data_IF_720092262513
#
_entry.id   IF_720092262513
#
_cell.length_a   1.000
_cell.length_b   1.000
_cell.length_c   1.000
_cell.angle_alpha   90.00
_cell.angle_beta   90.00
_cell.angle_gamma   90.00
#
_symmetry.space_group_name_H-M   'P 1'
#
loop_
_entity.id
_entity.type
_entity.pdbx_description
1 polymer ?
#
# COMPACT_ATOMS: atom_id res chain seq x y z
N UNK A 1 24.24 22.61 8.34
CA UNK A 1 23.08 21.70 8.70
C UNK A 1 22.40 22.80 8.50
N UNK A 2 21.89 23.78 7.92
CA UNK A 2 20.71 24.14 7.58
C UNK A 2 20.25 23.82 5.96
N UNK A 3 21.44 23.88 5.24
CA UNK A 3 21.49 23.28 4.06
C UNK A 3 21.00 21.74 3.80
N UNK A 4 21.75 20.87 4.65
CA UNK A 4 21.04 19.14 4.52
C UNK A 4 19.38 19.41 4.89
N UNK A 5 18.77 19.95 6.06
CA UNK A 5 17.22 20.06 6.08
C UNK A 5 16.47 20.57 5.29
N UNK A 6 17.28 21.91 4.73
CA UNK A 6 16.52 22.38 3.09
C UNK A 6 16.62 21.18 1.80
N UNK A 7 17.26 20.34 1.84
CA UNK A 7 17.61 19.15 0.65
C UNK A 7 16.46 18.26 1.09
N UNK A 8 16.29 17.90 2.63
CA UNK A 8 15.33 16.76 3.03
C UNK A 8 14.16 17.66 3.43
N UNK A 9 13.96 18.79 3.02
CA UNK A 9 12.69 19.29 2.89
C UNK A 9 12.10 18.96 1.51
N UNK A 10 13.10 19.86 0.63
CA UNK A 10 12.87 19.40 -1.20
C UNK A 10 12.55 18.12 -1.58
N UNK A 11 13.09 17.24 -0.56
CA UNK A 11 12.82 15.58 -1.39
C UNK A 11 11.26 14.85 -1.01
N UNK A 12 10.86 15.83 0.31
CA UNK A 12 10.04 15.37 1.24
C UNK A 12 9.10 16.15 -0.06
N UNK A 13 9.06 17.23 -0.23
CA UNK A 13 7.83 18.22 -0.68
C UNK A 13 7.68 17.51 -2.77
N UNK A 14 8.86 16.74 -3.33
CA UNK A 14 8.73 15.83 -4.45
C UNK A 14 7.81 15.06 -4.35
N UNK A 15 8.36 14.02 -2.76
CA UNK A 15 7.22 13.09 -2.54
C UNK A 15 5.37 12.84 -2.46
N UNK A 16 5.49 14.58 -1.66
CA UNK A 16 4.04 14.82 -2.00
C UNK A 16 3.52 14.80 -3.29
N UNK A 17 4.49 16.11 -3.70
CA UNK A 17 3.91 16.29 -5.21
C UNK A 17 3.51 14.64 -6.22
N UNK A 18 4.40 13.92 -5.83
CA UNK A 18 4.44 12.63 -6.54
C UNK A 18 3.27 11.75 -6.86
N UNK A 19 2.88 11.71 -5.14
CA UNK A 19 1.60 11.18 -4.20
C UNK A 19 0.54 11.84 -4.73
N UNK A 20 0.15 13.18 -4.73
CA UNK A 20 -0.77 13.83 -5.27
C UNK A 20 -1.06 13.71 -6.95
N UNK A 21 -0.09 13.68 -7.51
CA UNK A 21 0.01 13.09 -8.90
C UNK A 21 -0.62 11.49 -9.24
N UNK A 22 -0.87 10.68 -8.49
CA UNK A 22 -0.93 9.01 -8.54
C UNK A 22 -2.14 8.83 -8.19
N UNK A 23 -2.97 9.74 -7.62
CA UNK A 23 -4.21 9.36 -7.72
C UNK A 23 -5.14 9.63 -9.14
N UNK A 24 -4.78 10.41 -10.24
CA UNK A 24 -5.17 10.24 -11.62
C UNK A 24 -5.33 8.96 -12.25
N UNK A 25 -3.83 8.29 -12.05
CA UNK A 25 -4.00 6.83 -12.55
C UNK A 25 -5.19 6.14 -12.19
N UNK A 26 -5.57 6.34 -10.94
CA UNK A 26 -6.32 5.21 -10.30
C UNK A 26 -7.65 5.98 -10.41
N UNK A 27 -8.04 6.88 -10.60
CA UNK A 27 -9.30 7.52 -11.41
C UNK A 27 -9.50 7.20 -12.66
N UNK A 28 -8.59 7.63 -13.54
CA UNK A 28 -8.54 7.44 -15.05
C UNK A 28 -8.59 5.45 -15.23
N UNK A 29 -7.93 4.98 -14.56
CA UNK A 29 -7.42 3.38 -15.10
C UNK A 29 -8.56 2.03 -14.56
N UNK A 30 -8.06 2.75 -12.80
CA UNK A 30 -8.91 1.93 -11.86
C UNK A 30 -7.91 1.34 -10.48
N UNK A 31 -8.59 0.73 -9.68
CA UNK A 31 -7.06 0.94 -8.61
C UNK A 31 -6.66 -0.34 -9.40
N UNK A 32 -6.86 -1.57 -9.93
CA UNK A 32 -5.86 -2.77 -10.53
C UNK A 32 -5.07 -2.45 -11.01
N UNK A 33 -5.58 -1.23 -12.16
CA UNK A 33 -4.26 -0.47 -13.21
C UNK A 33 -3.21 0.01 -12.48
N UNK A 34 -3.83 0.79 -11.30
CA UNK A 34 -3.18 1.87 -10.51
C UNK A 34 -1.87 0.63 -9.87
N UNK A 35 -2.63 -0.50 -9.20
CA UNK A 35 -1.20 -1.27 -8.64
C UNK A 35 -0.29 -2.21 -9.31
N UNK A 36 -0.72 -2.12 -10.67
CA UNK A 36 -0.17 -3.08 -11.61
C UNK A 36 0.87 -2.15 -12.26
N UNK A 37 0.88 -0.80 -12.06
CA UNK A 37 1.72 0.37 -12.52
C UNK A 37 2.85 0.35 -11.39
N UNK A 38 2.35 0.31 -10.00
CA UNK A 38 3.27 0.30 -9.25
C UNK A 38 4.39 -1.15 -9.42
N UNK A 39 3.85 -1.87 -9.53
CA UNK A 39 4.18 -3.40 -9.57
C UNK A 39 5.44 -3.37 -10.60
N UNK A 40 5.29 -2.75 -12.08
CA UNK A 40 6.08 -2.82 -12.65
C UNK A 40 6.82 -1.62 -12.63
N UNK A 41 6.78 -0.78 -11.92
CA UNK A 41 8.19 0.25 -11.64
C UNK A 41 8.71 -0.19 -10.50
N UNK A 42 8.35 -1.50 -9.45
CA UNK A 42 9.21 -2.03 -9.21
C UNK A 42 10.40 -3.32 -9.48
N UNK A 43 9.50 -3.46 -10.39
CA UNK A 43 10.23 -4.49 -11.61
C UNK A 43 11.55 -3.90 -11.82
N UNK A 44 10.88 -3.24 -12.78
CA UNK A 44 12.29 -2.39 -13.63
C UNK A 44 13.35 -2.01 -12.43
N UNK A 45 12.76 -1.03 -11.71
CA UNK A 45 14.06 -0.24 -10.62
C UNK A 45 14.33 -1.14 -10.24
N UNK A 46 14.10 -2.52 -9.54
CA UNK A 46 15.16 -3.13 -8.39
C UNK A 46 15.19 -4.43 -9.12
N UNK A 47 15.12 -4.94 -10.05
CA UNK A 47 15.21 -6.45 -10.43
C UNK A 47 14.31 -7.60 -9.75
N UNK A 48 13.19 -6.69 -8.63
CA UNK A 48 12.58 -7.98 -8.13
C UNK A 48 11.11 -8.48 -9.02
N UNK A 49 10.80 -9.53 -8.95
CA UNK A 49 9.49 -10.02 -9.01
C UNK A 49 8.36 -9.72 -7.84
N UNK A 50 7.27 -9.32 -8.74
CA UNK A 50 6.11 -8.89 -7.45
C UNK A 50 4.72 -8.91 -9.17
N UNK A 51 4.20 -10.23 -7.51
CA UNK A 51 2.69 -10.70 -8.23
C UNK A 51 1.41 -10.11 -7.95
N UNK A 52 0.71 -9.98 -8.24
CA UNK A 52 -0.21 -9.02 -7.99
C UNK A 52 -1.68 -9.83 -8.30
N UNK A 53 -2.34 -9.71 -7.02
CA UNK A 53 -4.01 -10.13 -7.04
C UNK A 53 -4.85 -9.08 -6.35
N UNK A 54 -5.11 -7.97 -6.57
CA UNK A 54 -5.91 -7.11 -6.10
C UNK A 54 -7.11 -6.82 -6.80
N UNK A 55 -8.11 -7.65 -7.21
CA UNK A 55 -9.09 -7.49 -8.21
C UNK A 55 -10.64 -7.22 -7.39
N UNK A 56 -10.47 -7.85 -6.41
CA UNK A 56 -11.26 -7.48 -5.26
C UNK A 56 -11.05 -6.40 -4.59
N UNK A 57 -10.19 -5.58 -4.59
CA UNK A 57 -10.01 -3.80 -4.54
C UNK A 57 -11.26 -3.01 -5.19
N UNK A 58 -11.57 -3.27 -6.55
CA UNK A 58 -12.65 -2.84 -7.58
C UNK A 58 -13.47 -2.43 -7.09
N UNK A 59 -14.43 -3.41 -6.30
CA UNK A 59 -15.06 -3.24 -5.29
C UNK A 59 -15.64 -2.26 -4.49
N UNK A 60 -14.20 -1.42 -3.96
CA UNK A 60 -14.12 -0.79 -2.83
C UNK A 60 -14.64 0.83 -3.21
N UNK A 61 -14.98 1.57 -2.59
CA UNK A 61 -15.26 3.20 -2.86
C UNK A 61 -13.70 3.99 -3.44
N UNK A 62 -14.19 4.85 -4.22
CA UNK A 62 -13.11 5.72 -4.65
C UNK A 62 -12.24 6.01 -3.85
N UNK A 63 -12.84 6.63 -2.59
CA UNK A 63 -12.01 6.88 -1.33
C UNK A 63 -10.82 5.89 -0.67
N UNK A 64 -11.85 4.57 -0.67
CA UNK A 64 -10.90 3.26 0.12
C UNK A 64 -10.07 3.29 -0.84
N UNK A 65 -10.36 2.85 -2.29
CA UNK A 65 -9.15 2.57 -3.24
C UNK A 65 -7.93 3.32 -3.23
N UNK A 66 -8.04 5.14 -2.77
CA UNK A 66 -7.19 5.88 -3.11
C UNK A 66 -6.21 5.55 -1.61
N UNK A 67 -6.88 5.80 -0.56
CA UNK A 67 -6.51 5.33 0.86
C UNK A 67 -5.62 3.83 0.88
N UNK A 68 -5.88 2.59 0.14
CA UNK A 68 -5.07 1.31 0.18
C UNK A 68 -4.33 1.42 -0.82
N UNK A 69 -4.54 2.09 -2.01
CA UNK A 69 -3.10 2.51 -3.22
C UNK A 69 -1.85 3.17 -2.55
N UNK A 70 -2.20 3.29 -1.55
CA UNK A 70 -1.65 4.19 -0.72
C UNK A 70 -0.75 3.76 0.48
N UNK A 71 -1.02 2.94 1.17
CA UNK A 71 -0.40 1.68 1.92
C UNK A 71 -0.13 0.64 1.22
N UNK A 72 -0.49 -0.03 0.03
CA UNK A 72 0.53 -0.58 -0.69
C UNK A 72 1.69 0.01 -0.93
N UNK A 73 1.83 1.31 -2.01
CA UNK A 73 2.61 2.06 -2.40
C UNK A 73 4.33 1.82 -1.13
N UNK A 74 3.07 2.42 -0.27
CA UNK A 74 4.57 2.41 0.75
C UNK A 74 4.90 1.21 1.96
N UNK A 75 3.73 0.14 1.43
CA UNK A 75 4.36 -1.02 2.50
C UNK A 75 5.29 -1.96 0.91
N UNK A 76 5.18 -1.69 -0.68
CA UNK A 76 6.13 -1.97 -1.45
C UNK A 76 7.22 -1.48 -1.31
N UNK A 77 7.54 -0.09 -0.65
CA UNK A 77 8.70 0.27 -0.75
C UNK A 77 9.54 0.19 0.15
N UNK A 78 8.75 -0.24 1.31
CA UNK A 78 9.38 -0.77 2.36
C UNK A 78 10.04 -2.42 2.33
N UNK A 79 9.15 -2.74 1.35
CA UNK A 79 9.07 -4.41 1.12
C UNK A 79 10.83 -4.38 0.45
N UNK A 80 11.18 -3.30 -0.81
CA UNK A 80 12.49 -3.21 -1.52
C UNK A 80 13.53 -3.07 -0.40
N UNK A 81 13.15 -2.39 0.26
CA UNK A 81 14.88 -2.30 1.27
C UNK A 81 15.21 -3.23 1.52
N UNK A 82 14.23 -4.25 2.32
CA UNK A 82 14.43 -5.34 2.30
C UNK A 82 15.06 -6.48 1.19
N UNK A 83 15.54 -5.89 0.55
CA UNK A 83 15.90 -6.97 -0.16
C UNK A 83 15.61 -7.83 -0.95
N UNK A 84 14.53 -8.24 -1.59
CA UNK A 84 13.64 -9.76 -1.74
C UNK A 84 14.23 -9.48 -2.57
N UNK A 85 13.73 -11.43 -3.42
CA UNK A 85 13.86 -11.59 -4.66
C UNK A 85 12.11 -11.84 -4.83
N UNK A 86 11.10 -11.65 -4.07
CA UNK A 86 9.87 -11.75 -4.62
C UNK A 86 9.15 -11.17 -3.47
N UNK A 87 7.91 -10.42 -4.10
CA UNK A 87 7.13 -9.91 -3.36
C UNK A 87 5.41 -10.12 -3.57
N UNK A 88 4.55 -10.27 -3.08
CA UNK A 88 3.16 -11.02 -3.40
C UNK A 88 2.70 -9.62 -2.72
N UNK A 89 1.46 -9.44 -3.66
CA UNK A 89 0.55 -8.50 -2.92
C UNK A 89 -1.13 -8.74 -3.22
N UNK A 90 -1.44 -8.87 -2.62
CA UNK A 90 -3.05 -9.74 -2.52
C UNK A 90 -4.13 -8.83 -2.01
N UNK A 91 -5.42 -8.40 -2.45
CA UNK A 91 -6.35 -7.85 -1.85
C UNK A 91 -7.51 -8.93 -1.87
N UNK A 92 -8.33 -9.08 -0.98
CA UNK A 92 -9.17 -10.25 -0.85
C UNK A 92 -10.45 -9.48 0.05
N UNK A 93 -12.00 -9.66 -0.73
CA UNK A 93 -12.79 -9.60 0.96
C UNK A 93 -12.77 -10.68 1.91
N UNK A 94 -13.17 -10.09 3.02
CA UNK A 94 -13.38 -10.68 4.49
C UNK A 94 -14.51 -11.05 4.30
N UNK A 95 -15.17 -12.03 5.37
CA UNK A 95 -16.45 -13.16 5.46
C UNK A 95 -17.40 -11.47 5.87
N UNK A 96 -16.88 -11.13 6.78
CA UNK A 96 -17.88 -9.46 7.32
C UNK A 96 -18.36 -8.98 6.25
N UNK A 97 -17.78 -8.89 4.95
CA UNK A 97 -17.89 -7.55 3.77
C UNK A 97 -16.74 -6.81 3.72
N UNK A 98 -15.67 -6.73 4.53
CA UNK A 98 -14.38 -5.71 4.90
C UNK A 98 -13.70 -6.31 3.61
N UNK A 99 -12.29 -5.62 3.51
CA UNK A 99 -10.86 -5.83 2.87
C UNK A 99 -10.00 -6.09 3.53
N UNK A 100 -9.21 -7.12 3.07
CA UNK A 100 -7.50 -7.35 3.55
C UNK A 100 -6.75 -7.85 3.02
N UNK A 101 -6.13 -6.90 3.01
CA UNK A 101 -4.29 -6.37 1.51
C UNK A 101 -3.50 -7.37 2.76
N UNK A 102 -3.00 -8.15 1.77
CA UNK A 102 -1.49 -8.65 2.34
C UNK A 102 -0.30 -8.07 1.25
N UNK A 103 0.64 -7.58 2.00
CA UNK A 103 2.30 -7.40 1.05
C UNK A 103 2.89 -8.75 1.81
N UNK A 104 3.41 -9.56 1.28
CA UNK A 104 4.56 -10.27 1.49
C UNK A 104 5.72 -10.50 0.83
N UNK A 105 6.77 -10.18 1.52
CA UNK A 105 8.17 -10.41 0.99
C UNK A 105 8.82 -11.64 1.19
N UNK A 106 10.47 -11.81 0.56
CA UNK A 106 11.11 -12.50 1.13
C UNK A 106 12.19 -11.90 1.57
N UNK A 107 12.07 -11.20 1.86
CA UNK A 107 13.74 -10.19 2.04
C UNK A 107 14.05 -10.65 3.73
N UNK A 108 15.17 -10.71 3.95
CA UNK A 108 15.97 -10.79 4.93
C UNK A 108 16.59 -9.67 5.75
N UNK A 109 16.37 -8.36 5.05
CA UNK A 109 16.67 -6.85 5.73
C UNK A 109 16.32 -6.68 6.90
N UNK A 110 16.45 -5.55 8.03
CA UNK A 110 15.81 -5.25 9.07
C UNK A 110 14.26 -4.65 8.55
N UNK A 111 13.33 -4.99 9.69
CA UNK A 111 12.53 -3.90 9.22
C UNK A 111 12.48 -2.77 9.97
N UNK A 112 11.95 -1.87 9.57
CA UNK A 112 12.39 0.04 10.39
C UNK A 112 11.16 -0.17 11.11
N UNK A 113 11.19 0.00 12.20
CA UNK A 113 10.23 0.67 13.15
C UNK A 113 8.86 1.78 12.88
N UNK A 114 9.90 2.82 12.44
CA UNK A 114 9.29 4.08 11.26
C UNK A 114 8.30 4.04 10.30
N UNK A 115 9.25 3.05 10.06
CA UNK A 115 8.43 2.47 8.67
C UNK A 115 7.11 1.74 8.88
N UNK A 116 7.22 1.02 9.56
CA UNK A 116 5.72 -0.06 10.30
C UNK A 116 4.60 1.50 10.61
N UNK A 117 5.36 2.34 11.41
CA UNK A 117 4.43 3.15 12.19
C UNK A 117 3.84 4.16 11.31
N UNK A 118 4.82 4.32 9.88
CA UNK A 118 3.96 5.13 9.06
C UNK A 118 2.52 4.61 8.37
N UNK A 119 2.88 3.25 7.70
CA UNK A 119 2.19 2.52 7.62
C UNK A 119 0.77 2.35 8.63
N UNK A 120 0.92 2.27 10.17
CA UNK A 120 -0.46 1.98 11.26
C UNK A 120 -1.01 3.45 11.27
N UNK A 121 0.02 4.53 10.76
CA UNK A 121 -1.04 5.56 10.63
C UNK A 121 -2.00 5.53 9.57
N UNK A 122 -1.96 5.64 8.47
CA UNK A 122 -2.71 5.16 7.18
C UNK A 122 -3.47 4.57 7.66
N UNK A 123 -3.43 3.26 8.15
CA UNK A 123 -4.99 2.10 8.82
C UNK A 123 -5.45 2.60 9.89
N UNK A 124 -4.83 3.41 10.87
CA UNK A 124 -5.97 3.97 11.97
C UNK A 124 -6.70 4.21 11.21
N UNK A 125 -6.77 5.69 10.50
CA UNK A 125 -7.68 6.61 9.67
C UNK A 125 -8.51 6.05 9.26
N UNK A 126 -8.60 4.25 8.88
CA UNK A 126 -9.94 4.03 8.16
C UNK A 126 -10.11 3.14 9.25
N UNK A 127 -9.80 3.32 10.60
CA UNK A 127 -10.36 2.08 11.62
C UNK A 127 -10.16 0.66 11.22
N UNK A 128 -8.95 0.33 10.44
CA UNK A 128 -8.84 -0.69 10.12
C UNK A 128 -7.67 -1.33 10.92
N UNK A 129 -6.85 -2.48 10.91
CA UNK A 129 -6.05 -3.30 11.40
C UNK A 129 -4.88 -3.80 10.61
N UNK A 130 -3.56 -3.28 11.39
CA UNK A 130 -2.82 -3.75 10.84
C UNK A 130 -1.57 -5.41 11.99
N UNK A 131 -1.07 -5.79 11.17
CA UNK A 131 -0.27 -6.73 11.45
C UNK A 131 0.87 -6.82 10.47
N UNK A 132 2.03 -7.35 10.93
CA UNK A 132 3.37 -7.45 10.55
C UNK A 132 3.92 -8.78 11.41
N UNK A 133 4.09 -9.42 10.23
CA UNK A 133 4.56 -10.74 10.88
C UNK A 133 6.10 -11.51 10.45
N UNK A 134 6.55 -12.27 10.28
CA UNK A 134 7.68 -12.96 10.30
C UNK A 134 7.51 -14.53 9.63
N UNK A 135 7.65 -14.51 8.42
CA UNK A 135 7.25 -15.86 7.40
C UNK A 135 8.13 -16.71 7.96
N UNK A 136 7.61 -18.22 7.53
CA UNK A 136 8.99 -18.90 7.99
C UNK A 136 10.13 -19.13 7.29
N UNK A 137 9.98 -18.72 6.13
CA UNK A 137 11.13 -18.36 5.16
C UNK A 137 11.95 -17.36 5.75
N UNK A 138 11.88 -16.73 6.85
CA UNK A 138 12.78 -15.44 7.07
C UNK A 138 12.29 -14.15 6.99
N UNK A 139 11.29 -14.05 5.76
CA UNK A 139 10.86 -12.87 5.12
C UNK A 139 9.41 -11.95 5.90
N UNK A 140 9.04 -11.19 5.43
CA UNK A 140 7.75 -10.35 6.41
C UNK A 140 6.49 -10.59 5.44
N UNK A 141 5.72 -10.47 5.94
CA UNK A 141 3.99 -9.97 5.55
C UNK A 141 3.51 -9.28 5.98
N UNK A 142 2.98 -7.89 5.35
CA UNK A 142 2.13 -6.84 6.44
C UNK A 142 0.92 -7.38 5.99
N UNK A 143 -0.12 -7.36 6.40
CA UNK A 143 -1.31 -7.10 6.74
C UNK A 143 -2.35 -6.06 7.09
N UNK A 144 -3.26 -5.87 6.42
CA UNK A 144 -4.31 -4.83 7.22
C UNK A 144 -5.61 -5.28 6.50
N UNK A 145 -6.44 -5.22 7.58
CA UNK A 145 -8.04 -5.43 7.49
C UNK A 145 -8.70 -4.24 7.75
N UNK A 146 -9.72 -4.03 6.26
CA UNK A 146 -10.39 -2.97 6.70
C UNK A 146 -11.85 -3.16 6.93
N UNK A 147 -12.39 -2.41 7.98
CA UNK A 147 -13.91 -2.84 8.22
C UNK A 147 -14.83 -2.58 6.96
N UNK A 148 -16.49 -3.62 6.93
CA UNK A 148 -17.38 -3.26 5.77
C UNK A 148 -17.36 -2.25 5.83
N UNK A 149 -17.87 -1.15 7.04
CA UNK A 149 -18.13 0.52 6.44
C UNK A 149 -17.56 1.38 5.60
N UNK A 150 -15.46 0.68 4.95
CA UNK A 150 -15.10 1.40 4.08
C UNK A 150 -15.83 0.93 2.85
N UNK A 151 -16.00 -0.48 2.39
CA UNK A 151 -16.03 -0.45 1.43
C UNK A 151 -17.78 -0.26 0.99
N UNK A 152 -19.09 0.32 1.95
CA UNK A 152 -19.84 0.82 1.98
C UNK A 152 -19.90 2.20 1.74
N UNK A 153 -19.14 3.23 1.54
CA UNK A 153 -19.29 3.92 1.72
C UNK A 153 -19.92 5.35 0.48
N UNK A 154 -19.72 4.45 -0.78
CA UNK A 154 -20.07 4.42 -2.15
C UNK A 154 -21.94 4.54 -1.87
N UNK A 155 -22.20 3.75 -1.40
CA UNK A 155 -23.84 3.39 -1.24
C UNK A 155 -24.28 4.70 0.02
N UNK A 156 -23.73 5.33 1.17
CA UNK A 156 -24.05 6.16 1.93
C UNK A 156 -23.98 7.70 1.15
N UNK A 157 -22.95 7.82 0.38
CA UNK A 157 -22.79 8.66 -0.56
C UNK A 157 -24.07 8.77 -1.50
N UNK A 158 -24.14 7.73 -2.40
CA UNK A 158 -25.52 7.67 -3.39
C UNK A 158 -26.59 8.18 -2.26
N UNK A 159 -26.69 7.91 -1.18
CA UNK A 159 -28.31 8.11 -0.28
C UNK A 159 -28.34 9.59 -0.19
N UNK A 160 -27.14 10.20 0.49
CA UNK A 160 -27.20 11.76 0.23
C UNK A 160 -27.53 12.52 -1.03
#
# INVERSE_FOLDING_TARGET
ATSLDREREVIRTLRDLSFALEPLVLRDQGFGAAVRALRDQVEQAHRISVSVDVEAGDRLSEKAQAALYQIIREALGQAVTRKPERIEVAVAETPDGGVAAEISDDGMGERRRASIEAIEERVRVLNGRLSVDRREDGGTRVRVILPPYVAATELDSARG
#
